data_IF_182793471509
#
_entry.id   IF_182793471509
#
_cell.length_a   1.000
_cell.length_b   1.000
_cell.length_c   1.000
_cell.angle_alpha   90.00
_cell.angle_beta   90.00
_cell.angle_gamma   90.00
#
_symmetry.space_group_name_H-M   'P 1'
#
loop_
_entity.id
_entity.type
_entity.pdbx_description
1 polymer ?
2 branched ?
3 branched ?
4 branched ?
5 branched ?
6 branched ?
7 non-polymer ?
#
# COMPACT_ATOMS: atom_id res chain seq x y z
N UNK A 1 -22.91 -38.98 -0.99
CA UNK A 1 -22.50 -38.12 -2.13
C UNK A 1 -21.01 -37.79 -2.13
N UNK A 2 -20.46 -37.41 -0.96
CA UNK A 2 -19.03 -37.07 -0.83
C UNK A 2 -18.20 -38.35 -0.96
N UNK A 3 -18.39 -39.06 -2.06
CA UNK A 3 -17.71 -40.33 -2.28
C UNK A 3 -16.34 -40.35 -2.94
N UNK A 4 -15.39 -39.61 -2.38
CA UNK A 4 -14.01 -39.60 -2.90
C UNK A 4 -13.12 -38.67 -2.10
N UNK A 5 -11.90 -39.13 -1.80
CA UNK A 5 -10.92 -38.35 -1.03
C UNK A 5 -10.65 -37.01 -1.70
N UNK A 6 -10.30 -36.02 -0.90
CA UNK A 6 -9.98 -34.70 -1.42
C UNK A 6 -8.53 -34.43 -1.01
N UNK A 7 -7.62 -34.36 -1.97
CA UNK A 7 -6.23 -34.08 -1.62
C UNK A 7 -6.09 -32.63 -1.20
N UNK A 8 -5.31 -32.41 -0.14
CA UNK A 8 -5.08 -31.07 0.39
C UNK A 8 -3.59 -30.88 0.49
N UNK A 9 -3.13 -29.65 0.33
CA UNK A 9 -1.70 -29.40 0.40
C UNK A 9 -1.37 -28.55 1.61
N UNK A 10 -0.22 -28.84 2.21
CA UNK A 10 0.24 -28.03 3.32
C UNK A 10 1.73 -27.82 3.21
N UNK A 11 2.16 -26.58 2.92
CA UNK A 11 1.31 -25.41 2.69
C UNK A 11 0.46 -25.53 1.41
N UNK A 12 -0.67 -24.81 1.37
CA UNK A 12 -1.64 -24.77 0.27
C UNK A 12 -1.06 -24.61 -1.12
N UNK A 13 0.08 -23.93 -1.18
CA UNK A 13 0.76 -23.64 -2.43
C UNK A 13 1.01 -24.87 -3.27
N UNK A 14 0.35 -24.90 -4.43
CA UNK A 14 0.49 -26.01 -5.36
C UNK A 14 1.62 -25.68 -6.33
N UNK A 15 2.14 -24.47 -6.21
CA UNK A 15 3.24 -24.02 -7.03
C UNK A 15 4.36 -23.69 -6.05
N UNK A 16 5.47 -24.41 -6.13
CA UNK A 16 6.53 -24.17 -5.19
C UNK A 16 7.92 -24.15 -5.81
N UNK A 17 8.84 -23.47 -5.15
CA UNK A 17 10.21 -23.39 -5.61
C UNK A 17 10.95 -24.71 -5.43
N UNK A 18 11.95 -24.94 -6.28
CA UNK A 18 12.75 -26.15 -6.20
C UNK A 18 13.40 -26.20 -4.83
N UNK A 19 13.38 -27.38 -4.21
CA UNK A 19 14.00 -27.52 -2.91
C UNK A 19 13.10 -27.26 -1.71
N UNK A 20 11.91 -26.71 -1.96
CA UNK A 20 10.99 -26.46 -0.88
C UNK A 20 10.25 -27.74 -0.50
N UNK A 21 9.48 -27.66 0.58
CA UNK A 21 8.77 -28.83 1.05
C UNK A 21 7.28 -28.68 0.90
N UNK A 22 6.58 -29.80 0.94
CA UNK A 22 5.13 -29.77 0.82
C UNK A 22 4.59 -31.13 1.23
N UNK A 23 3.41 -31.13 1.85
CA UNK A 23 2.83 -32.39 2.30
C UNK A 23 1.44 -32.60 1.77
N UNK A 24 1.28 -33.68 1.02
CA UNK A 24 -0.01 -34.01 0.46
C UNK A 24 -0.73 -34.85 1.48
N UNK A 25 -2.00 -34.53 1.73
CA UNK A 25 -2.77 -35.30 2.69
C UNK A 25 -4.07 -35.79 2.07
N UNK A 26 -4.33 -37.09 2.24
CA UNK A 26 -5.52 -37.72 1.71
C UNK A 26 -6.56 -37.82 2.81
N UNK A 27 -7.62 -37.03 2.71
CA UNK A 27 -8.67 -37.06 3.73
C UNK A 27 -10.06 -37.25 3.13
N UNK A 28 -10.95 -37.90 3.89
CA UNK A 28 -12.31 -38.14 3.44
C UNK A 28 -13.26 -38.38 4.59
N UNK A 29 -14.49 -38.80 4.29
CA UNK A 29 -15.47 -39.07 5.33
C UNK A 29 -15.16 -40.41 5.99
N UNK A 30 -15.07 -40.39 7.32
CA UNK A 30 -14.77 -41.60 8.06
C UNK A 30 -15.94 -42.58 8.01
N UNK A 31 -16.56 -42.71 6.83
CA UNK A 31 -17.71 -43.62 6.67
C UNK A 31 -17.22 -45.06 6.67
N UNK A 32 -16.14 -45.29 5.92
CA UNK A 32 -15.53 -46.61 5.86
C UNK A 32 -14.12 -46.44 6.42
N UNK A 33 -13.68 -47.40 7.22
CA UNK A 33 -12.36 -47.30 7.80
C UNK A 33 -11.25 -47.34 6.76
N UNK A 34 -10.15 -46.66 7.07
CA UNK A 34 -9.01 -46.60 6.19
C UNK A 34 -7.70 -46.92 6.92
N UNK A 35 -7.12 -48.09 6.62
CA UNK A 35 -5.87 -48.47 7.27
C UNK A 35 -4.71 -48.20 6.32
N UNK A 36 -5.01 -48.11 5.02
CA UNK A 36 -3.97 -47.87 4.01
C UNK A 36 -4.40 -46.91 2.91
N UNK A 37 -3.44 -46.50 2.10
CA UNK A 37 -3.69 -45.57 1.00
C UNK A 37 -2.90 -45.93 -0.26
N UNK A 38 -3.32 -45.37 -1.37
CA UNK A 38 -2.67 -45.59 -2.64
C UNK A 38 -2.41 -44.21 -3.22
N UNK A 39 -1.14 -43.91 -3.44
CA UNK A 39 -0.74 -42.62 -4.00
C UNK A 39 -0.38 -42.77 -5.46
N UNK A 40 -0.62 -41.73 -6.24
CA UNK A 40 -0.32 -41.81 -7.65
C UNK A 40 0.37 -40.57 -8.17
N UNK A 41 1.67 -40.70 -8.43
CA UNK A 41 2.43 -39.60 -9.01
C UNK A 41 2.34 -39.84 -10.50
N UNK A 42 1.98 -38.81 -11.24
CA UNK A 42 1.83 -38.95 -12.68
C UNK A 42 1.25 -40.34 -13.03
N UNK A 43 0.13 -40.69 -12.41
CA UNK A 43 -0.52 -41.96 -12.68
C UNK A 43 0.15 -43.21 -12.17
N UNK A 44 1.42 -43.16 -11.81
CA UNK A 44 2.06 -44.35 -11.31
C UNK A 44 1.88 -44.47 -9.82
N UNK A 45 1.78 -45.70 -9.33
CA UNK A 45 1.60 -45.96 -7.91
C UNK A 45 2.89 -45.71 -7.15
N UNK A 46 2.79 -44.95 -6.07
CA UNK A 46 3.96 -44.64 -5.26
C UNK A 46 4.11 -45.77 -4.26
N UNK A 47 5.21 -45.77 -3.52
CA UNK A 47 5.39 -46.81 -2.52
C UNK A 47 4.78 -46.34 -1.21
N UNK A 48 4.64 -45.01 -1.09
CA UNK A 48 4.07 -44.41 0.12
C UNK A 48 2.67 -44.94 0.40
N UNK A 49 2.43 -45.39 1.63
CA UNK A 49 1.13 -45.93 1.99
C UNK A 49 0.45 -45.17 3.13
N UNK A 50 1.12 -44.17 3.69
CA UNK A 50 0.55 -43.40 4.78
C UNK A 50 -0.37 -42.33 4.20
N UNK A 51 -1.41 -41.98 4.93
CA UNK A 51 -2.37 -40.98 4.46
C UNK A 51 -1.73 -39.62 4.17
N UNK A 52 -0.44 -39.49 4.47
CA UNK A 52 0.25 -38.24 4.23
C UNK A 52 1.48 -38.46 3.38
N UNK A 53 1.45 -37.92 2.17
CA UNK A 53 2.56 -38.03 1.25
C UNK A 53 3.45 -36.80 1.36
N UNK A 54 4.71 -37.02 1.74
CA UNK A 54 5.63 -35.90 1.90
C UNK A 54 6.61 -35.72 0.76
N UNK A 55 6.92 -34.46 0.47
CA UNK A 55 7.85 -34.10 -0.58
C UNK A 55 8.94 -33.22 0.03
N UNK A 56 10.15 -33.75 0.05
CA UNK A 56 11.26 -33.01 0.65
C UNK A 56 12.25 -32.48 -0.39
N UNK A 57 12.53 -31.18 -0.32
CA UNK A 57 13.46 -30.56 -1.25
C UNK A 57 13.01 -30.91 -2.65
N UNK A 58 11.79 -30.48 -2.95
CA UNK A 58 11.17 -30.73 -4.23
C UNK A 58 12.12 -30.54 -5.40
N UNK A 59 12.13 -31.53 -6.28
CA UNK A 59 12.95 -31.51 -7.49
C UNK A 59 11.94 -31.20 -8.60
N UNK A 60 12.41 -30.94 -9.82
CA UNK A 60 11.45 -30.65 -10.87
C UNK A 60 10.69 -31.93 -11.18
N UNK A 61 11.38 -33.06 -11.00
CA UNK A 61 10.78 -34.36 -11.24
C UNK A 61 9.58 -34.57 -10.33
N UNK A 62 9.51 -33.79 -9.27
CA UNK A 62 8.40 -33.90 -8.34
C UNK A 62 7.16 -33.21 -8.87
N UNK A 63 7.33 -32.36 -9.87
CA UNK A 63 6.19 -31.67 -10.46
C UNK A 63 5.25 -32.74 -11.01
N UNK A 64 4.05 -32.36 -11.40
CA UNK A 64 3.16 -33.36 -11.93
C UNK A 64 1.76 -33.44 -11.35
N UNK A 65 1.15 -34.60 -11.55
CA UNK A 65 -0.21 -34.84 -11.09
C UNK A 65 -0.21 -35.83 -9.95
N UNK A 66 -0.81 -35.42 -8.84
CA UNK A 66 -0.90 -36.29 -7.67
C UNK A 66 -2.37 -36.59 -7.40
N UNK A 67 -2.63 -37.83 -6.97
CA UNK A 67 -3.98 -38.28 -6.64
C UNK A 67 -3.96 -39.55 -5.83
N UNK A 68 -4.68 -39.55 -4.71
CA UNK A 68 -4.72 -40.70 -3.84
C UNK A 68 -6.01 -41.46 -4.04
N UNK A 69 -6.05 -42.68 -3.52
CA UNK A 69 -7.23 -43.53 -3.65
C UNK A 69 -7.35 -44.55 -2.52
N UNK A 70 -8.53 -44.58 -1.87
CA UNK A 70 -8.83 -45.51 -0.75
C UNK A 70 -9.66 -46.66 -1.26
N UNK A 71 -9.73 -47.75 -0.50
CA UNK A 71 -10.53 -48.91 -0.88
C UNK A 71 -12.03 -48.56 -0.89
N UNK A 72 -12.84 -49.29 -1.63
CA UNK A 72 -14.29 -49.01 -1.65
C UNK A 72 -14.74 -47.61 -2.01
N UNK A 73 -13.88 -46.78 -2.57
CA UNK A 73 -14.29 -45.45 -2.94
C UNK A 73 -13.62 -45.00 -4.22
N UNK A 74 -14.28 -44.12 -4.97
CA UNK A 74 -13.72 -43.62 -6.22
C UNK A 74 -12.32 -43.02 -6.06
N UNK A 75 -11.68 -42.75 -7.19
CA UNK A 75 -10.34 -42.18 -7.23
C UNK A 75 -10.39 -40.69 -6.94
N UNK A 76 -9.54 -40.20 -6.05
CA UNK A 76 -9.56 -38.76 -5.72
C UNK A 76 -9.42 -37.91 -6.97
N UNK A 77 -9.80 -36.64 -6.88
CA UNK A 77 -9.66 -35.75 -8.03
C UNK A 77 -8.17 -35.50 -8.10
N UNK A 78 -7.67 -35.05 -9.26
CA UNK A 78 -6.24 -34.79 -9.43
C UNK A 78 -5.83 -33.49 -8.79
N UNK A 79 -4.55 -33.42 -8.46
CA UNK A 79 -3.96 -32.23 -7.87
C UNK A 79 -2.63 -32.02 -8.56
N UNK A 80 -2.46 -30.87 -9.20
CA UNK A 80 -1.23 -30.60 -9.92
C UNK A 80 -0.26 -29.75 -9.16
N UNK A 81 0.92 -30.31 -8.98
CA UNK A 81 1.99 -29.65 -8.28
C UNK A 81 3.05 -29.28 -9.32
N UNK A 82 3.57 -28.06 -9.24
CA UNK A 82 4.58 -27.63 -10.20
C UNK A 82 5.79 -26.92 -9.56
N UNK A 83 6.96 -27.55 -9.62
CA UNK A 83 8.19 -26.99 -9.08
C UNK A 83 8.81 -25.94 -10.00
N UNK A 84 9.12 -24.77 -9.45
CA UNK A 84 9.71 -23.68 -10.21
C UNK A 84 11.10 -23.37 -9.67
N UNK A 85 11.74 -22.42 -10.36
CA UNK A 85 13.07 -21.94 -10.02
C UNK A 85 13.21 -20.57 -10.67
N UNK A 86 12.95 -19.54 -9.90
CA UNK A 86 13.03 -18.17 -10.36
C UNK A 86 13.06 -17.29 -9.10
N UNK A 87 13.23 -15.99 -9.26
CA UNK A 87 13.28 -15.12 -8.11
C UNK A 87 11.91 -14.93 -7.45
N UNK A 88 10.87 -14.78 -8.26
CA UNK A 88 9.52 -14.61 -7.73
C UNK A 88 8.57 -15.66 -8.24
N UNK A 89 7.81 -16.24 -7.32
CA UNK A 89 6.80 -17.24 -7.65
C UNK A 89 5.51 -16.71 -7.08
N UNK A 90 4.45 -16.72 -7.88
CA UNK A 90 3.15 -16.22 -7.41
C UNK A 90 2.36 -17.42 -7.00
N UNK A 91 2.20 -17.61 -5.70
CA UNK A 91 1.46 -18.76 -5.20
C UNK A 91 -0.01 -18.43 -4.99
N UNK A 92 -0.86 -19.45 -5.09
CA UNK A 92 -2.29 -19.23 -4.90
C UNK A 92 -2.97 -20.33 -4.10
N UNK A 93 -3.95 -19.92 -3.29
CA UNK A 93 -4.69 -20.85 -2.45
C UNK A 93 -5.32 -21.91 -3.32
N UNK A 94 -5.66 -21.51 -4.54
CA UNK A 94 -6.29 -22.38 -5.51
C UNK A 94 -6.37 -21.60 -6.82
N UNK A 95 -5.92 -22.23 -7.90
CA UNK A 95 -5.95 -21.57 -9.20
C UNK A 95 -7.37 -21.41 -9.72
N UNK A 96 -8.26 -22.29 -9.25
CA UNK A 96 -9.68 -22.24 -9.62
C UNK A 96 -10.55 -22.29 -8.37
N UNK A 97 -11.48 -21.34 -8.26
CA UNK A 97 -12.35 -21.27 -7.10
C UNK A 97 -13.82 -20.98 -7.43
N UNK A 98 -14.69 -21.66 -6.70
CA UNK A 98 -16.12 -21.49 -6.88
C UNK A 98 -16.48 -20.11 -6.35
N UNK A 99 -17.28 -19.38 -7.10
CA UNK A 99 -17.70 -18.05 -6.68
C UNK A 99 -18.14 -18.02 -5.23
N UNK A 100 -17.62 -17.06 -4.49
CA UNK A 100 -17.97 -16.95 -3.08
C UNK A 100 -16.90 -17.48 -2.17
N UNK A 101 -16.15 -18.49 -2.61
CA UNK A 101 -15.09 -19.04 -1.77
C UNK A 101 -13.90 -18.09 -1.64
N UNK A 102 -13.00 -18.37 -0.68
CA UNK A 102 -11.83 -17.50 -0.53
C UNK A 102 -10.79 -17.74 -1.61
N UNK A 103 -10.09 -16.68 -1.97
CA UNK A 103 -9.05 -16.70 -2.98
C UNK A 103 -7.83 -16.06 -2.36
N UNK A 104 -6.74 -16.79 -2.25
CA UNK A 104 -5.55 -16.23 -1.61
C UNK A 104 -4.28 -16.17 -2.48
N UNK A 105 -3.85 -14.96 -2.81
CA UNK A 105 -2.64 -14.80 -3.59
C UNK A 105 -1.44 -14.42 -2.74
N UNK A 106 -0.24 -14.70 -3.25
CA UNK A 106 0.97 -14.45 -2.48
C UNK A 106 2.16 -14.32 -3.42
N UNK A 107 3.02 -13.36 -3.15
CA UNK A 107 4.21 -13.17 -3.97
C UNK A 107 5.39 -13.73 -3.21
N UNK A 108 5.59 -15.03 -3.30
CA UNK A 108 6.67 -15.74 -2.61
C UNK A 108 8.06 -15.53 -3.22
N UNK A 109 9.00 -15.08 -2.40
CA UNK A 109 10.35 -14.82 -2.88
C UNK A 109 11.31 -15.99 -2.76
N UNK A 110 12.22 -16.09 -3.73
CA UNK A 110 13.20 -17.17 -3.75
C UNK A 110 13.86 -17.34 -2.38
N UNK A 111 14.04 -18.60 -1.97
CA UNK A 111 14.62 -18.91 -0.68
C UNK A 111 13.96 -18.12 0.44
N UNK A 112 12.64 -18.11 0.43
CA UNK A 112 11.82 -17.42 1.41
C UNK A 112 12.15 -15.95 1.64
N UNK A 113 13.12 -15.44 0.89
CA UNK A 113 13.51 -14.05 1.02
C UNK A 113 12.32 -13.13 1.06
N UNK A 114 12.44 -12.03 1.79
CA UNK A 114 11.35 -11.07 1.88
C UNK A 114 11.31 -10.26 0.61
N UNK A 115 10.11 -9.85 0.24
CA UNK A 115 9.94 -9.10 -1.00
C UNK A 115 9.45 -7.70 -0.70
N UNK A 116 10.04 -6.69 -1.32
CA UNK A 116 9.59 -5.33 -1.05
C UNK A 116 8.90 -4.69 -2.26
N UNK A 117 8.29 -3.53 -2.03
CA UNK A 117 7.56 -2.80 -3.08
C UNK A 117 6.83 -3.77 -4.00
N UNK A 118 6.05 -4.66 -3.39
CA UNK A 118 5.29 -5.66 -4.13
C UNK A 118 4.05 -5.11 -4.79
N UNK A 119 3.89 -5.42 -6.06
CA UNK A 119 2.72 -4.99 -6.79
C UNK A 119 2.12 -6.19 -7.50
N UNK A 120 0.80 -6.28 -7.51
CA UNK A 120 0.16 -7.38 -8.18
C UNK A 120 -0.58 -6.83 -9.37
N UNK A 121 -0.43 -7.52 -10.49
CA UNK A 121 -1.10 -7.10 -11.71
C UNK A 121 -2.10 -8.14 -12.12
N UNK A 122 -3.34 -7.69 -12.36
CA UNK A 122 -4.41 -8.57 -12.80
C UNK A 122 -4.77 -8.09 -14.18
N UNK A 123 -4.36 -8.87 -15.18
CA UNK A 123 -4.62 -8.55 -16.58
C UNK A 123 -3.83 -7.31 -16.98
N UNK A 124 -2.50 -7.41 -16.86
CA UNK A 124 -1.62 -6.31 -17.22
C UNK A 124 -1.87 -5.02 -16.47
N UNK A 125 -3.00 -4.94 -15.75
CA UNK A 125 -3.36 -3.77 -14.97
C UNK A 125 -2.85 -3.95 -13.53
N UNK A 126 -2.40 -2.85 -12.94
CA UNK A 126 -1.86 -2.90 -11.58
C UNK A 126 -2.93 -2.71 -10.51
N UNK A 127 -3.12 -3.76 -9.71
CA UNK A 127 -4.09 -3.78 -8.62
C UNK A 127 -3.65 -2.78 -7.53
N UNK A 128 -3.86 -1.50 -7.82
CA UNK A 128 -3.46 -0.45 -6.90
C UNK A 128 -3.94 -0.68 -5.49
N UNK A 129 -5.24 -0.69 -5.31
CA UNK A 129 -5.82 -0.91 -3.99
C UNK A 129 -4.96 -1.84 -3.14
N UNK A 130 -4.66 -3.03 -3.65
CA UNK A 130 -3.85 -3.96 -2.86
C UNK A 130 -2.43 -3.49 -2.48
N UNK A 131 -1.98 -2.39 -3.06
CA UNK A 131 -0.64 -1.87 -2.78
C UNK A 131 -0.28 -1.90 -1.28
N UNK A 132 -1.24 -1.57 -0.44
CA UNK A 132 -1.00 -1.57 1.00
C UNK A 132 -0.61 -2.96 1.48
N UNK A 133 -1.46 -3.95 1.23
CA UNK A 133 -1.18 -5.31 1.66
C UNK A 133 0.02 -5.93 0.96
N UNK A 134 0.68 -6.84 1.65
CA UNK A 134 1.84 -7.53 1.10
C UNK A 134 1.32 -8.55 0.09
N UNK A 135 0.34 -9.33 0.53
CA UNK A 135 -0.28 -10.33 -0.32
C UNK A 135 -1.76 -10.00 -0.53
N UNK A 136 -2.45 -10.81 -1.32
CA UNK A 136 -3.85 -10.53 -1.61
C UNK A 136 -4.76 -11.59 -1.06
N UNK A 137 -5.65 -11.18 -0.16
CA UNK A 137 -6.60 -12.12 0.45
C UNK A 137 -8.02 -11.68 0.16
N UNK A 138 -8.78 -12.56 -0.50
CA UNK A 138 -10.14 -12.23 -0.86
C UNK A 138 -11.08 -13.28 -0.29
N UNK A 139 -11.72 -12.92 0.81
CA UNK A 139 -12.64 -13.82 1.50
C UNK A 139 -13.71 -14.38 0.59
N UNK A 140 -14.54 -13.49 0.05
CA UNK A 140 -15.59 -13.91 -0.86
C UNK A 140 -15.23 -13.53 -2.31
N UNK A 141 -14.89 -14.54 -3.11
CA UNK A 141 -14.53 -14.34 -4.51
C UNK A 141 -15.67 -13.91 -5.42
N UNK A 142 -15.30 -13.41 -6.60
CA UNK A 142 -16.25 -12.94 -7.61
C UNK A 142 -15.77 -13.40 -8.98
N UNK A 143 -16.69 -13.56 -9.93
CA UNK A 143 -16.31 -14.00 -11.27
C UNK A 143 -15.48 -12.90 -11.92
N UNK A 144 -15.53 -11.69 -11.37
CA UNK A 144 -14.76 -10.58 -11.93
C UNK A 144 -13.29 -10.68 -11.51
N UNK A 145 -13.04 -11.33 -10.37
CA UNK A 145 -11.68 -11.53 -9.88
C UNK A 145 -10.89 -12.46 -10.79
N UNK A 146 -11.55 -13.04 -11.79
CA UNK A 146 -10.90 -13.94 -12.72
C UNK A 146 -9.96 -13.14 -13.61
N UNK A 147 -8.90 -13.80 -14.08
CA UNK A 147 -7.94 -13.13 -14.94
C UNK A 147 -6.52 -13.66 -14.76
N UNK A 148 -5.57 -13.08 -15.50
CA UNK A 148 -4.19 -13.51 -15.39
C UNK A 148 -3.46 -12.56 -14.42
N UNK A 149 -2.93 -13.14 -13.35
CA UNK A 149 -2.23 -12.36 -12.35
C UNK A 149 -0.73 -12.59 -12.45
N UNK A 150 0.01 -11.75 -11.75
CA UNK A 150 1.46 -11.86 -11.66
C UNK A 150 1.95 -10.71 -10.80
N UNK A 151 2.98 -10.98 -10.00
CA UNK A 151 3.52 -9.94 -9.15
C UNK A 151 4.88 -9.45 -9.57
N UNK A 152 5.25 -8.33 -9.00
CA UNK A 152 6.49 -7.67 -9.30
C UNK A 152 7.11 -7.27 -7.96
N UNK A 153 8.30 -7.73 -7.64
CA UNK A 153 8.87 -7.34 -6.37
C UNK A 153 10.39 -7.36 -6.19
N UNK A 154 10.91 -6.40 -5.43
CA UNK A 154 12.34 -6.32 -5.17
C UNK A 154 12.76 -7.43 -4.21
N UNK A 155 13.75 -8.21 -4.61
CA UNK A 155 14.26 -9.31 -3.79
C UNK A 155 15.77 -9.23 -3.67
N UNK A 156 16.25 -8.97 -2.46
CA UNK A 156 17.68 -8.87 -2.23
C UNK A 156 18.30 -7.82 -3.16
N UNK A 157 17.75 -6.62 -3.15
CA UNK A 157 18.29 -5.52 -3.94
C UNK A 157 18.10 -5.45 -5.46
N UNK A 158 17.23 -6.28 -6.04
CA UNK A 158 16.99 -6.20 -7.49
C UNK A 158 15.51 -6.37 -7.82
N UNK A 159 15.01 -5.72 -8.87
CA UNK A 159 13.60 -5.88 -9.20
C UNK A 159 13.38 -7.13 -10.04
N UNK A 160 12.22 -7.76 -9.87
CA UNK A 160 11.90 -8.96 -10.65
C UNK A 160 10.41 -9.03 -10.91
N UNK A 161 10.00 -9.99 -11.74
CA UNK A 161 8.60 -10.19 -12.09
C UNK A 161 8.37 -11.69 -12.18
N UNK A 162 7.27 -12.15 -11.60
CA UNK A 162 6.94 -13.56 -11.59
C UNK A 162 6.26 -13.99 -12.87
N UNK A 163 6.16 -15.30 -13.08
CA UNK A 163 5.49 -15.81 -14.27
C UNK A 163 4.02 -15.59 -14.01
N UNK A 164 3.27 -15.16 -15.04
CA UNK A 164 1.84 -14.93 -14.84
C UNK A 164 1.15 -16.23 -14.45
N UNK A 165 -0.04 -16.08 -13.85
CA UNK A 165 -0.84 -17.23 -13.39
C UNK A 165 -2.29 -16.91 -13.66
N UNK A 166 -2.97 -17.73 -14.45
CA UNK A 166 -4.38 -17.48 -14.80
C UNK A 166 -5.22 -18.03 -13.69
N UNK A 167 -6.18 -17.22 -13.23
CA UNK A 167 -7.07 -17.60 -12.14
C UNK A 167 -8.53 -17.33 -12.50
N UNK A 168 -9.35 -18.38 -12.37
CA UNK A 168 -10.74 -18.24 -12.71
C UNK A 168 -11.68 -18.61 -11.58
N UNK A 169 -12.67 -17.74 -11.36
CA UNK A 169 -13.68 -17.94 -10.34
C UNK A 169 -14.96 -18.25 -11.11
N UNK A 170 -15.52 -19.45 -10.89
CA UNK A 170 -16.72 -19.86 -11.60
C UNK A 170 -18.05 -19.55 -10.91
N UNK A 171 -18.98 -19.06 -11.73
CA UNK A 171 -20.34 -18.69 -11.34
C UNK A 171 -21.09 -20.01 -11.33
N UNK A 172 -21.62 -20.41 -10.17
CA UNK A 172 -22.30 -21.69 -10.06
C UNK A 172 -23.78 -21.72 -10.41
N UNK A 173 -24.16 -22.50 -11.43
CA UNK A 173 -25.56 -22.62 -11.84
C UNK A 173 -26.10 -23.89 -11.21
N UNK A 174 -27.35 -23.89 -10.76
CA UNK A 174 -27.92 -25.11 -10.16
C UNK A 174 -29.33 -25.41 -10.69
N UNK B 1 5.50 43.26 27.24
CA UNK B 1 4.56 43.31 26.08
C UNK B 1 3.95 41.92 25.88
N UNK B 2 2.79 41.84 25.20
CA UNK B 2 2.15 40.55 24.97
C UNK B 2 2.70 39.89 23.70
N UNK B 3 2.97 38.59 23.78
CA UNK B 3 3.47 37.86 22.62
C UNK B 3 2.38 36.96 22.10
N UNK B 4 1.48 37.53 21.29
CA UNK B 4 0.40 36.76 20.72
C UNK B 4 0.92 35.40 20.27
N UNK B 5 0.14 34.34 20.53
CA UNK B 5 0.51 32.97 20.15
C UNK B 5 0.81 32.88 18.67
N UNK B 6 1.66 31.93 18.31
CA UNK B 6 2.01 31.72 16.91
C UNK B 6 1.61 30.27 16.61
N UNK B 7 0.61 30.08 15.75
CA UNK B 7 0.20 28.72 15.42
C UNK B 7 1.25 28.07 14.51
N UNK B 8 1.55 26.81 14.81
CA UNK B 8 2.54 26.07 14.05
C UNK B 8 1.89 24.76 13.61
N UNK B 9 2.28 24.26 12.45
CA UNK B 9 1.69 23.02 11.97
C UNK B 9 2.71 21.89 11.97
N UNK B 10 2.22 20.69 12.23
CA UNK B 10 3.10 19.53 12.20
C UNK B 10 2.34 18.36 11.63
N UNK B 11 2.69 17.94 10.40
CA UNK B 11 3.74 18.52 9.55
C UNK B 11 3.42 19.93 9.08
N UNK B 12 4.46 20.74 8.78
CA UNK B 12 4.40 22.15 8.33
C UNK B 12 3.42 22.44 7.23
N UNK B 13 3.14 21.41 6.44
CA UNK B 13 2.23 21.52 5.31
C UNK B 13 0.87 22.05 5.68
N UNK B 14 0.57 23.25 5.18
CA UNK B 14 -0.70 23.89 5.44
C UNK B 14 -1.67 23.48 4.34
N UNK B 15 -1.17 22.72 3.36
CA UNK B 15 -1.99 22.24 2.27
C UNK B 15 -1.85 20.74 2.34
N UNK B 16 -2.95 20.05 2.52
CA UNK B 16 -2.83 18.60 2.67
C UNK B 16 -3.94 17.85 1.97
N UNK B 17 -3.66 16.58 1.67
CA UNK B 17 -4.63 15.72 1.01
C UNK B 17 -5.76 15.30 1.95
N UNK B 18 -6.93 15.04 1.37
CA UNK B 18 -8.07 14.59 2.15
C UNK B 18 -7.71 13.28 2.84
N UNK B 19 -8.01 13.17 4.12
CA UNK B 19 -7.70 11.95 4.83
C UNK B 19 -6.38 11.94 5.56
N UNK B 20 -5.55 12.95 5.32
CA UNK B 20 -4.26 13.00 6.02
C UNK B 20 -4.42 13.64 7.39
N UNK B 21 -3.41 13.51 8.26
CA UNK B 21 -3.47 14.09 9.61
C UNK B 21 -2.54 15.29 9.75
N UNK B 22 -2.90 16.20 10.64
CA UNK B 22 -2.11 17.40 10.88
C UNK B 22 -2.39 17.87 12.33
N UNK B 23 -1.40 18.44 12.99
CA UNK B 23 -1.59 18.91 14.34
C UNK B 23 -1.24 20.38 14.53
N UNK B 24 -2.25 21.16 14.88
CA UNK B 24 -2.02 22.57 15.13
C UNK B 24 -1.56 22.73 16.57
N UNK B 25 -0.54 23.54 16.78
CA UNK B 25 -0.03 23.76 18.12
C UNK B 25 0.04 25.23 18.43
N UNK B 26 -0.50 25.60 19.59
CA UNK B 26 -0.53 26.99 20.05
C UNK B 26 0.58 27.24 21.05
N UNK B 27 1.50 28.14 20.70
CA UNK B 27 2.62 28.48 21.56
C UNK B 27 3.18 29.83 21.13
N UNK B 28 3.96 30.46 22.00
CA UNK B 28 4.52 31.75 21.67
C UNK B 28 5.09 32.44 22.90
N UNK B 29 6.41 32.48 23.00
CA UNK B 29 7.06 33.08 24.16
C UNK B 29 6.41 32.36 25.33
N UNK B 30 6.18 31.07 25.12
CA UNK B 30 5.54 30.18 26.08
C UNK B 30 5.61 30.61 27.54
N UNK B 31 4.52 30.37 28.25
CA UNK B 31 4.38 30.74 29.65
C UNK B 31 3.96 29.50 30.43
N UNK B 32 4.26 28.33 29.87
CA UNK B 32 3.89 27.04 30.45
C UNK B 32 2.51 27.09 31.09
N UNK B 33 1.69 28.02 30.62
CA UNK B 33 0.32 28.21 31.10
C UNK B 33 -0.58 27.62 30.02
N UNK B 34 -0.17 26.46 29.52
CA UNK B 34 -0.87 25.75 28.47
C UNK B 34 -2.35 25.53 28.77
N UNK B 35 -2.69 25.39 30.05
CA UNK B 35 -4.06 25.16 30.45
C UNK B 35 -5.06 26.07 29.75
N UNK B 36 -4.61 27.25 29.32
CA UNK B 36 -5.50 28.20 28.65
C UNK B 36 -5.30 28.31 27.13
N UNK B 37 -5.96 27.45 26.36
CA UNK B 37 -5.86 27.48 24.91
C UNK B 37 -7.24 27.53 24.27
N UNK B 38 -7.48 28.58 23.48
CA UNK B 38 -8.75 28.80 22.76
C UNK B 38 -8.59 28.45 21.28
N UNK B 39 -9.53 27.69 20.70
CA UNK B 39 -9.41 27.39 19.27
C UNK B 39 -10.55 27.94 18.43
N UNK B 40 -10.21 28.40 17.23
CA UNK B 40 -11.22 28.98 16.36
C UNK B 40 -11.12 28.50 14.93
N UNK B 41 -12.09 27.68 14.53
CA UNK B 41 -12.14 27.15 13.19
C UNK B 41 -13.18 27.93 12.37
N UNK B 42 -12.73 28.66 11.37
CA UNK B 42 -13.62 29.45 10.53
C UNK B 42 -14.31 30.51 11.36
N UNK B 43 -13.66 30.95 12.43
CA UNK B 43 -14.23 31.98 13.29
C UNK B 43 -14.98 31.48 14.51
N UNK B 44 -15.42 30.23 14.48
CA UNK B 44 -16.17 29.64 15.58
C UNK B 44 -15.28 28.96 16.59
N UNK B 45 -15.69 29.01 17.85
CA UNK B 45 -14.94 28.40 18.93
C UNK B 45 -15.07 26.88 18.88
N UNK B 46 -13.94 26.20 18.99
CA UNK B 46 -13.94 24.74 18.98
C UNK B 46 -14.15 24.24 20.40
N UNK B 47 -14.36 22.93 20.54
CA UNK B 47 -14.57 22.29 21.83
C UNK B 47 -13.22 21.85 22.40
N UNK B 48 -12.19 21.94 21.56
CA UNK B 48 -10.84 21.56 21.95
C UNK B 48 -10.23 22.63 22.87
N UNK B 49 -9.67 22.20 23.99
CA UNK B 49 -9.06 23.13 24.93
C UNK B 49 -7.59 22.87 25.22
N UNK B 50 -7.06 21.78 24.67
CA UNK B 50 -5.65 21.45 24.86
C UNK B 50 -4.83 22.37 23.92
N UNK B 51 -3.59 22.67 24.27
CA UNK B 51 -2.74 23.53 23.45
C UNK B 51 -2.41 22.94 22.07
N UNK B 52 -2.85 21.70 21.84
CA UNK B 52 -2.60 21.03 20.57
C UNK B 52 -3.91 20.57 19.94
N UNK B 53 -4.26 21.19 18.83
CA UNK B 53 -5.47 20.85 18.10
C UNK B 53 -5.15 19.83 17.02
N UNK B 54 -5.75 18.66 17.11
CA UNK B 54 -5.50 17.61 16.13
C UNK B 54 -6.58 17.44 15.08
N UNK B 55 -6.14 17.10 13.87
CA UNK B 55 -7.03 16.88 12.74
C UNK B 55 -6.75 15.49 12.20
N UNK B 56 -7.73 14.62 12.32
CA UNK B 56 -7.55 13.24 11.85
C UNK B 56 -8.36 12.93 10.61
N UNK B 57 -7.70 12.40 9.59
CA UNK B 57 -8.36 12.07 8.33
C UNK B 57 -9.10 13.30 7.86
N UNK B 58 -8.34 14.37 7.64
CA UNK B 58 -8.88 15.64 7.21
C UNK B 58 -9.97 15.50 6.14
N UNK B 59 -11.07 16.22 6.35
CA UNK B 59 -12.19 16.23 5.43
C UNK B 59 -12.10 17.59 4.79
N UNK B 60 -12.87 17.86 3.75
CA UNK B 60 -12.78 19.17 3.12
C UNK B 60 -13.30 20.20 4.09
N UNK B 61 -14.26 19.78 4.90
CA UNK B 61 -14.86 20.65 5.89
C UNK B 61 -13.78 21.13 6.86
N UNK B 62 -12.68 20.40 6.93
CA UNK B 62 -11.60 20.79 7.83
C UNK B 62 -10.81 21.95 7.28
N UNK B 63 -10.95 22.22 5.98
CA UNK B 63 -10.23 23.33 5.37
C UNK B 63 -10.69 24.60 6.08
N UNK B 64 -9.99 25.71 5.85
CA UNK B 64 -10.40 26.94 6.49
C UNK B 64 -9.36 27.73 7.22
N UNK B 65 -9.83 28.58 8.14
CA UNK B 65 -8.98 29.44 8.94
C UNK B 65 -8.93 28.98 10.39
N UNK B 66 -7.72 28.75 10.89
CA UNK B 66 -7.53 28.34 12.26
C UNK B 66 -6.74 29.40 13.00
N UNK B 67 -7.11 29.63 14.26
CA UNK B 67 -6.44 30.61 15.13
C UNK B 67 -6.79 30.39 16.59
N UNK B 68 -5.74 30.32 17.41
CA UNK B 68 -5.91 30.09 18.83
C UNK B 68 -5.73 31.38 19.61
N UNK B 69 -5.93 31.30 20.91
CA UNK B 69 -5.78 32.46 21.77
C UNK B 69 -5.68 32.03 23.22
N UNK B 70 -4.70 32.56 23.95
CA UNK B 70 -4.61 32.23 25.36
C UNK B 70 -4.86 33.47 26.23
N UNK B 71 -5.03 33.25 27.52
CA UNK B 71 -5.33 34.32 28.46
C UNK B 71 -4.41 35.56 28.48
N UNK B 72 -5.03 36.73 28.46
CA UNK B 72 -4.31 38.01 28.50
C UNK B 72 -3.42 38.32 27.30
N UNK B 73 -3.67 37.66 26.17
CA UNK B 73 -2.88 37.89 24.97
C UNK B 73 -3.71 37.86 23.69
N UNK B 74 -3.40 38.74 22.74
CA UNK B 74 -4.12 38.84 21.46
C UNK B 74 -4.43 37.51 20.77
N UNK B 75 -5.13 37.61 19.64
CA UNK B 75 -5.50 36.46 18.82
C UNK B 75 -4.34 36.05 17.92
N UNK B 76 -3.97 34.78 17.96
CA UNK B 76 -2.90 34.26 17.12
C UNK B 76 -3.16 34.69 15.69
N UNK B 77 -2.10 34.89 14.92
CA UNK B 77 -2.25 35.28 13.51
C UNK B 77 -2.96 34.11 12.83
N UNK B 78 -3.90 34.40 11.93
CA UNK B 78 -4.63 33.33 11.25
C UNK B 78 -3.70 32.36 10.55
N UNK B 79 -4.19 31.15 10.37
CA UNK B 79 -3.45 30.10 9.71
C UNK B 79 -4.46 29.35 8.85
N UNK B 80 -4.25 29.41 7.53
CA UNK B 80 -5.16 28.76 6.64
C UNK B 80 -4.74 27.38 6.20
N UNK B 81 -5.64 26.43 6.46
CA UNK B 81 -5.43 25.04 6.12
C UNK B 81 -6.40 24.71 4.97
N UNK B 82 -5.91 24.01 3.96
CA UNK B 82 -6.75 23.67 2.82
C UNK B 82 -6.61 22.21 2.38
N UNK B 83 -7.70 21.46 2.50
CA UNK B 83 -7.70 20.05 2.13
C UNK B 83 -7.90 19.85 0.63
N UNK B 84 -7.04 19.05 0.00
CA UNK B 84 -7.15 18.80 -1.42
C UNK B 84 -7.41 17.34 -1.68
N UNK B 85 -7.62 17.04 -2.96
CA UNK B 85 -7.85 15.69 -3.43
C UNK B 85 -7.46 15.68 -4.91
N UNK B 86 -6.23 15.25 -5.17
CA UNK B 86 -5.68 15.18 -6.52
C UNK B 86 -4.45 14.26 -6.44
N UNK B 87 -3.82 13.96 -7.55
CA UNK B 87 -2.64 13.07 -7.50
C UNK B 87 -1.39 13.79 -6.97
N UNK B 88 -1.23 15.05 -7.32
CA UNK B 88 -0.08 15.77 -6.83
C UNK B 88 -0.49 17.03 -6.12
N UNK B 89 0.10 17.22 -4.95
CA UNK B 89 -0.15 18.40 -4.14
C UNK B 89 1.22 19.00 -3.90
N UNK B 90 1.34 20.30 -4.12
CA UNK B 90 2.60 20.98 -3.91
C UNK B 90 2.54 21.62 -2.56
N UNK B 91 3.25 21.04 -1.60
CA UNK B 91 3.26 21.59 -0.26
C UNK B 91 4.39 22.58 -0.04
N UNK B 92 4.18 23.54 0.86
CA UNK B 92 5.23 24.52 1.15
C UNK B 92 5.37 24.80 2.63
N UNK B 93 6.61 25.03 3.06
CA UNK B 93 6.94 25.33 4.45
C UNK B 93 6.15 26.56 4.88
N UNK B 94 5.90 27.44 3.91
CA UNK B 94 5.18 28.68 4.16
C UNK B 94 4.95 29.34 2.81
N UNK B 95 3.70 29.71 2.54
CA UNK B 95 3.37 30.34 1.27
C UNK B 95 3.95 31.74 1.17
N UNK B 96 4.21 32.34 2.33
CA UNK B 96 4.80 33.68 2.39
C UNK B 96 5.96 33.68 3.38
N UNK B 97 7.11 34.18 2.94
CA UNK B 97 8.30 34.20 3.79
C UNK B 97 9.10 35.50 3.76
N UNK B 98 9.64 35.84 4.93
CA UNK B 98 10.47 37.03 5.12
C UNK B 98 11.82 36.83 4.43
N UNK B 99 12.20 37.75 3.54
CA UNK B 99 13.47 37.61 2.84
C UNK B 99 14.56 37.14 3.78
N UNK B 100 15.27 36.09 3.38
CA UNK B 100 16.33 35.57 4.22
C UNK B 100 15.94 34.29 4.92
N UNK B 101 14.65 34.13 5.22
CA UNK B 101 14.19 32.92 5.90
C UNK B 101 14.17 31.70 4.97
N UNK B 102 14.07 30.50 5.54
CA UNK B 102 14.04 29.31 4.69
C UNK B 102 12.70 29.15 3.98
N UNK B 103 12.77 28.56 2.79
CA UNK B 103 11.60 28.32 1.96
C UNK B 103 11.67 26.86 1.55
N UNK B 104 10.66 26.07 1.91
CA UNK B 104 10.73 24.64 1.59
C UNK B 104 9.58 24.10 0.75
N UNK B 105 9.88 23.71 -0.49
CA UNK B 105 8.85 23.17 -1.36
C UNK B 105 8.88 21.65 -1.39
N UNK B 106 7.76 21.05 -1.77
CA UNK B 106 7.67 19.60 -1.80
C UNK B 106 6.57 19.14 -2.76
N UNK B 107 6.84 18.08 -3.51
CA UNK B 107 5.85 17.59 -4.44
C UNK B 107 5.31 16.32 -3.85
N UNK B 108 4.32 16.48 -2.97
CA UNK B 108 3.69 15.37 -2.26
C UNK B 108 2.70 14.59 -3.11
N UNK B 109 2.90 13.27 -3.16
CA UNK B 109 2.04 12.43 -3.97
C UNK B 109 0.87 11.79 -3.23
N UNK B 110 -0.24 11.67 -3.94
CA UNK B 110 -1.46 11.08 -3.39
C UNK B 110 -1.20 9.78 -2.66
N UNK B 111 -1.97 9.56 -1.58
CA UNK B 111 -1.84 8.38 -0.74
C UNK B 111 -0.38 8.11 -0.43
N UNK B 112 0.38 9.20 -0.35
CA UNK B 112 1.80 9.15 -0.07
C UNK B 112 2.47 8.14 -0.99
N UNK B 113 1.88 7.97 -2.18
CA UNK B 113 2.41 7.05 -3.18
C UNK B 113 3.68 7.66 -3.75
N UNK B 114 4.60 6.81 -4.19
CA UNK B 114 5.85 7.31 -4.76
C UNK B 114 5.58 8.18 -5.99
N UNK B 115 6.50 9.09 -6.28
CA UNK B 115 6.37 9.96 -7.44
C UNK B 115 7.72 10.00 -8.14
N UNK B 116 7.71 10.12 -9.47
CA UNK B 116 8.97 10.16 -10.20
C UNK B 116 9.07 11.21 -11.28
N UNK B 117 10.28 11.42 -11.78
CA UNK B 117 10.51 12.43 -12.80
C UNK B 117 9.84 13.68 -12.29
N UNK B 118 10.31 14.15 -11.15
CA UNK B 118 9.72 15.34 -10.58
C UNK B 118 10.39 16.58 -11.09
N UNK B 119 9.58 17.51 -11.55
CA UNK B 119 10.09 18.77 -12.05
C UNK B 119 9.30 19.87 -11.41
N UNK B 120 9.97 20.94 -11.02
CA UNK B 120 9.28 22.07 -10.43
C UNK B 120 9.34 23.22 -11.39
N UNK B 121 8.21 23.90 -11.57
CA UNK B 121 8.15 25.02 -12.46
C UNK B 121 7.85 26.27 -11.67
N UNK B 122 8.68 27.29 -11.86
CA UNK B 122 8.45 28.57 -11.21
C UNK B 122 8.16 29.57 -12.33
N UNK B 123 6.88 29.96 -12.43
CA UNK B 123 6.43 30.88 -13.44
C UNK B 123 6.53 30.23 -14.82
N UNK B 124 5.80 29.13 -14.99
CA UNK B 124 5.78 28.41 -16.25
C UNK B 124 7.11 27.85 -16.71
N UNK B 125 8.17 28.08 -15.93
CA UNK B 125 9.48 27.57 -16.31
C UNK B 125 10.06 26.58 -15.30
N UNK B 126 10.68 25.51 -15.79
CA UNK B 126 11.28 24.50 -14.93
C UNK B 126 12.39 25.09 -14.08
N UNK B 127 12.59 24.54 -12.88
CA UNK B 127 13.60 25.03 -11.97
C UNK B 127 14.46 23.90 -11.41
N UNK B 128 13.86 22.73 -11.21
CA UNK B 128 14.63 21.59 -10.71
C UNK B 128 14.04 20.27 -11.14
N UNK B 129 14.90 19.27 -11.27
CA UNK B 129 14.47 17.96 -11.69
C UNK B 129 15.31 16.92 -10.94
N UNK B 130 14.73 15.74 -10.77
CA UNK B 130 15.40 14.67 -10.06
C UNK B 130 14.41 13.53 -10.28
N UNK B 131 14.94 12.34 -10.52
CA UNK B 131 14.08 11.19 -10.80
C UNK B 131 13.26 10.77 -9.61
N UNK B 132 13.89 10.60 -8.45
CA UNK B 132 13.15 10.23 -7.25
C UNK B 132 12.55 11.55 -6.76
N UNK B 133 11.54 11.46 -5.89
CA UNK B 133 10.91 12.69 -5.40
C UNK B 133 11.94 13.45 -4.61
N UNK B 134 11.90 14.77 -4.69
CA UNK B 134 12.85 15.60 -3.98
C UNK B 134 12.18 16.91 -3.53
N UNK B 135 12.75 17.55 -2.51
CA UNK B 135 12.17 18.79 -2.00
C UNK B 135 13.03 19.98 -2.35
N UNK B 136 12.45 21.00 -2.98
CA UNK B 136 13.27 22.17 -3.21
C UNK B 136 13.44 22.81 -1.83
N UNK B 137 14.69 22.93 -1.40
CA UNK B 137 14.98 23.51 -0.11
C UNK B 137 15.86 24.74 -0.30
N UNK B 138 15.38 25.87 0.17
CA UNK B 138 16.14 27.10 0.04
C UNK B 138 16.35 27.74 1.40
N UNK B 139 17.56 27.57 1.93
CA UNK B 139 17.90 28.10 3.24
C UNK B 139 17.63 29.62 3.40
N UNK B 140 18.31 30.48 2.64
CA UNK B 140 18.10 31.93 2.75
C UNK B 140 17.38 32.56 1.54
N UNK B 141 16.05 32.59 1.60
CA UNK B 141 15.19 33.13 0.54
C UNK B 141 15.59 34.48 -0.06
N UNK B 142 15.00 34.75 -1.23
CA UNK B 142 15.25 35.98 -1.98
C UNK B 142 13.94 36.45 -2.58
N UNK B 143 13.81 37.76 -2.77
CA UNK B 143 12.58 38.30 -3.34
C UNK B 143 12.42 37.78 -4.75
N UNK B 144 13.51 37.26 -5.28
CA UNK B 144 13.52 36.74 -6.64
C UNK B 144 12.79 35.40 -6.67
N UNK B 145 12.95 34.63 -5.59
CA UNK B 145 12.31 33.33 -5.49
C UNK B 145 10.78 33.39 -5.52
N UNK B 146 10.23 34.61 -5.52
CA UNK B 146 8.79 34.79 -5.55
C UNK B 146 8.26 34.38 -6.91
N UNK B 147 7.01 33.94 -6.94
CA UNK B 147 6.38 33.53 -8.19
C UNK B 147 5.41 32.38 -8.01
N UNK B 148 4.79 31.95 -9.11
CA UNK B 148 3.83 30.85 -9.04
C UNK B 148 4.56 29.53 -9.35
N UNK B 149 4.53 28.62 -8.39
CA UNK B 149 5.19 27.32 -8.54
C UNK B 149 4.17 26.22 -8.78
N UNK B 150 4.67 25.05 -9.14
CA UNK B 150 3.84 23.87 -9.37
C UNK B 150 4.75 22.77 -9.84
N UNK B 151 4.46 21.54 -9.45
CA UNK B 151 5.30 20.45 -9.86
C UNK B 151 4.57 19.47 -10.78
N UNK B 152 5.30 18.52 -11.32
CA UNK B 152 4.71 17.51 -12.21
C UNK B 152 5.46 16.23 -11.89
N UNK B 153 4.87 15.10 -12.26
CA UNK B 153 5.53 13.85 -11.97
C UNK B 153 4.67 12.66 -12.36
N UNK B 154 5.32 11.53 -12.59
CA UNK B 154 4.60 10.35 -12.96
C UNK B 154 4.32 9.58 -11.69
N UNK B 155 3.05 9.24 -11.49
CA UNK B 155 2.62 8.47 -10.33
C UNK B 155 1.91 7.26 -10.88
N UNK B 156 2.33 6.07 -10.49
CA UNK B 156 1.71 4.86 -11.02
C UNK B 156 1.85 4.81 -12.53
N UNK B 157 3.06 5.06 -13.01
CA UNK B 157 3.37 5.02 -14.42
C UNK B 157 2.77 6.17 -15.21
N UNK B 158 1.79 6.86 -14.66
CA UNK B 158 1.17 7.96 -15.38
C UNK B 158 1.70 9.29 -14.88
N UNK B 159 1.63 10.30 -15.74
CA UNK B 159 2.12 11.63 -15.40
C UNK B 159 1.00 12.52 -14.89
N UNK B 160 1.35 13.49 -14.04
CA UNK B 160 0.37 14.42 -13.50
C UNK B 160 1.01 15.76 -13.23
N UNK B 161 0.18 16.74 -12.92
CA UNK B 161 0.64 18.09 -12.62
C UNK B 161 -0.19 18.62 -11.48
N UNK B 162 0.47 19.26 -10.51
CA UNK B 162 -0.20 19.81 -9.34
C UNK B 162 -0.81 21.17 -9.61
N UNK B 163 -1.68 21.61 -8.72
CA UNK B 163 -2.30 22.93 -8.88
C UNK B 163 -1.20 23.93 -8.56
N UNK B 164 -1.11 25.02 -9.32
CA UNK B 164 -0.07 26.01 -9.03
C UNK B 164 -0.24 26.59 -7.64
N UNK B 165 0.82 27.18 -7.13
CA UNK B 165 0.83 27.77 -5.81
C UNK B 165 1.67 29.04 -5.83
N UNK B 166 1.06 30.19 -5.60
CA UNK B 166 1.82 31.42 -5.58
C UNK B 166 2.68 31.42 -4.33
N UNK B 167 3.85 32.04 -4.42
CA UNK B 167 4.77 32.14 -3.28
C UNK B 167 5.52 33.45 -3.34
N UNK B 168 5.40 34.25 -2.29
CA UNK B 168 6.08 35.53 -2.26
C UNK B 168 7.01 35.72 -1.08
N UNK B 169 8.21 36.19 -1.39
CA UNK B 169 9.24 36.46 -0.40
C UNK B 169 9.33 37.98 -0.31
N UNK B 170 9.03 38.53 0.87
CA UNK B 170 9.04 39.97 1.04
C UNK B 170 10.34 40.57 1.56
N UNK B 171 10.69 41.74 1.05
CA UNK B 171 11.90 42.44 1.48
C UNK B 171 11.61 42.84 2.93
N UNK B 172 12.68 43.04 3.70
CA UNK B 172 12.52 43.42 5.10
C UNK B 172 12.81 44.92 5.32
N UNK B 173 12.62 45.40 6.57
CA UNK B 173 12.87 46.81 6.88
C UNK B 173 14.35 47.22 6.75
#
# INVERSE_FOLDING_TARGET
VPQKPKVSLNPPWNRIFKGENVTLTCNGNNFFEVSSTKWFHNGSLSEETNSSLNIVNAKFEDSGEYKCQHQQVNESEPVYLEVFSDWLLLQASAEVVMEGQPLFLRCHGWRNWDVYKVIYYKDGEALKYWYENHNISITNATVEDSGTYYCTGKVWQLDYESEPLNITVIKAPREK
VPQKPKVSLNPPWNRIFKGENVTLTCNGNNFFEVSSTKWFHNGSLSEETNSSLNIVNAKFEDSGEYKCQHQQVNESEPVYLEVFSDWLLLQASAEVVMEGQPLFLRCHGWRNWDVYKVIYYKDGEALKYWYENHNISITNATVEDSGTYYCTGKVWQLDYESEPLNITVIKAPREK
#
